data_IF_688265956013
#
_entry.id   IF_688265956013
#
_cell.length_a   1.000
_cell.length_b   1.000
_cell.length_c   1.000
_cell.angle_alpha   90.00
_cell.angle_beta   90.00
_cell.angle_gamma   90.00
#
_symmetry.space_group_name_H-M   'P 1'
#
loop_
_entity.id
_entity.type
_entity.pdbx_description
1 polymer ?
#
# COMPACT_ATOMS: atom_id res chain seq x y z
N UNK A 1 8.02 13.38 -12.58
CA UNK A 1 9.43 13.00 -11.58
C UNK A 1 9.08 14.30 -10.90
N UNK A 2 9.56 15.88 -11.65
CA UNK A 2 10.27 16.94 -11.05
C UNK A 2 8.61 17.01 -9.82
N UNK A 3 7.62 17.22 -10.24
CA UNK A 3 6.45 17.80 -9.75
C UNK A 3 6.48 16.86 -8.46
N UNK A 4 6.49 15.46 -8.21
CA UNK A 4 6.19 14.05 -7.28
C UNK A 4 7.53 14.64 -6.41
N UNK A 5 8.70 15.05 -7.12
CA UNK A 5 9.64 15.31 -5.80
C UNK A 5 9.46 16.48 -4.81
N UNK A 6 8.92 17.86 -5.38
CA UNK A 6 8.42 18.62 -5.07
C UNK A 6 7.61 19.09 -3.75
N UNK A 7 6.77 18.05 -3.98
CA UNK A 7 5.80 17.73 -3.28
C UNK A 7 5.99 17.40 -1.71
N UNK A 8 5.29 17.63 -0.74
CA UNK A 8 5.83 16.92 0.71
C UNK A 8 4.91 15.18 0.71
N UNK A 9 5.67 14.11 1.15
CA UNK A 9 5.09 13.35 1.57
C UNK A 9 4.14 12.63 2.49
N UNK A 10 3.48 12.17 2.80
CA UNK A 10 3.16 11.13 3.82
C UNK A 10 3.89 9.91 3.45
N UNK A 11 4.38 9.30 4.55
CA UNK A 11 4.98 7.76 4.03
C UNK A 11 3.67 6.81 5.15
N UNK A 12 4.02 5.63 4.75
CA UNK A 12 3.39 4.38 6.01
C UNK A 12 4.67 3.27 5.99
N UNK A 13 5.42 3.50 7.36
CA UNK A 13 6.39 2.78 7.40
C UNK A 13 6.64 1.44 8.19
N UNK A 14 5.77 0.55 7.84
CA UNK A 14 5.41 -0.84 7.94
C UNK A 14 6.44 -1.47 8.08
N UNK A 15 7.44 -2.43 8.81
CA UNK A 15 8.31 -3.63 8.79
C UNK A 15 7.81 -4.64 8.00
N UNK A 16 7.81 -5.49 7.00
CA UNK A 16 7.34 -6.61 6.23
C UNK A 16 6.03 -6.91 5.01
N UNK A 17 5.86 -4.80 5.18
CA UNK A 17 4.65 -4.61 4.17
C UNK A 17 4.62 -4.34 2.97
N UNK A 18 3.99 -5.03 1.79
CA UNK A 18 4.00 -3.94 0.39
C UNK A 18 4.43 -2.72 0.21
N UNK A 19 4.20 -1.85 1.03
CA UNK A 19 4.77 -0.89 0.62
C UNK A 19 6.09 -0.16 1.05
N UNK A 20 7.09 -1.52 1.32
CA UNK A 20 8.84 -1.88 1.17
C UNK A 20 9.00 -1.88 -0.49
N UNK A 21 8.25 -2.45 -1.11
CA UNK A 21 8.37 -2.49 -2.68
C UNK A 21 8.36 -1.22 -3.42
N UNK A 22 7.82 -0.10 -2.93
CA UNK A 22 8.25 1.30 -3.27
C UNK A 22 9.07 1.63 -2.63
N UNK A 23 9.50 1.61 -1.73
CA UNK A 23 10.13 2.25 -0.96
C UNK A 23 12.20 1.75 -1.43
N UNK A 24 12.20 0.20 -1.76
CA UNK A 24 13.00 -0.55 -1.96
C UNK A 24 13.61 0.22 -3.48
N UNK A 25 12.11 0.12 -4.09
CA UNK A 25 12.25 0.89 -5.62
C UNK A 25 13.37 2.22 -5.53
N UNK A 26 12.91 2.98 -5.00
CA UNK A 26 13.19 4.43 -4.55
C UNK A 26 14.37 4.21 -4.09
N UNK A 27 15.20 3.70 -3.36
CA UNK A 27 16.17 3.21 -2.70
C UNK A 27 17.45 3.17 -4.02
N UNK A 28 16.97 1.96 -5.10
CA UNK A 28 17.57 1.34 -6.31
C UNK A 28 17.57 1.66 -7.11
N UNK A 29 16.92 3.13 -7.72
CA UNK A 29 16.78 4.00 -8.02
C UNK A 29 17.78 5.65 -7.77
N UNK A 30 17.98 5.78 -6.64
CA UNK A 30 18.77 6.79 -5.83
C UNK A 30 17.72 8.00 -5.99
N UNK A 31 16.66 7.83 -5.82
CA UNK A 31 15.35 8.81 -5.79
C UNK A 31 15.19 8.93 -4.73
N UNK A 32 15.60 10.36 -3.59
CA UNK A 32 15.02 10.87 -2.63
C UNK A 32 13.90 11.95 -2.40
N UNK A 33 13.12 11.77 -1.86
CA UNK A 33 11.95 12.51 -1.84
C UNK A 33 11.61 13.64 -0.13
N UNK A 34 10.88 14.53 -0.33
CA UNK A 34 10.44 15.00 1.32
C UNK A 34 9.62 14.54 1.92
N UNK A 35 9.84 13.66 2.75
CA UNK A 35 8.96 12.65 3.91
C UNK A 35 8.66 14.02 5.05
N UNK A 36 7.24 14.45 4.85
CA UNK A 36 7.00 15.27 6.09
C UNK A 36 6.42 14.78 6.71
N UNK A 37 5.52 13.69 6.26
CA UNK A 37 5.36 13.08 7.41
C UNK A 37 5.37 11.40 7.45
N UNK A 38 5.66 10.50 8.96
CA UNK A 38 5.80 9.02 8.53
C UNK A 38 4.81 8.57 10.20
N UNK A 39 3.87 7.27 9.39
CA UNK A 39 3.15 6.79 9.84
C UNK A 39 3.18 5.16 10.05
N UNK A 40 2.90 4.29 11.05
CA UNK A 40 2.77 2.83 10.77
C UNK A 40 1.12 2.87 10.23
N UNK A 41 0.11 3.36 9.68
CA UNK A 41 -1.48 3.61 9.93
C UNK A 41 -1.57 4.13 8.65
N UNK A 42 -2.09 3.12 7.82
CA UNK A 42 -3.25 3.99 6.09
C UNK A 42 -4.64 4.38 6.73
N UNK A 43 -5.06 4.08 7.77
CA UNK A 43 -6.18 4.68 8.41
C UNK A 43 -6.08 5.97 8.31
N UNK A 44 -5.28 7.02 9.04
CA UNK A 44 -5.17 8.17 8.80
C UNK A 44 -4.88 9.29 8.05
N UNK A 45 -4.43 7.98 6.71
CA UNK A 45 -3.31 8.87 5.55
C UNK A 45 -4.58 9.74 4.43
N UNK A 46 -6.26 9.20 4.40
CA UNK A 46 -6.94 9.64 3.61
C UNK A 46 -6.89 11.10 4.14
N UNK A 47 -7.53 11.30 5.56
CA UNK A 47 -7.95 12.29 6.12
C UNK A 47 -6.76 13.56 6.28
N UNK A 48 -5.17 12.87 6.30
CA UNK A 48 -3.85 13.83 6.24
C UNK A 48 -4.25 14.22 4.80
N UNK A 49 -4.23 13.73 3.91
CA UNK A 49 -4.34 14.33 2.39
C UNK A 49 -5.32 14.93 1.88
N UNK A 50 -6.75 14.69 2.47
CA UNK A 50 -7.42 16.05 2.27
C UNK A 50 -7.38 16.88 3.14
N UNK A 51 -7.15 17.41 3.86
CA UNK A 51 -6.50 18.55 4.94
C UNK A 51 -4.98 18.95 4.56
N UNK A 52 -4.52 18.44 3.45
CA UNK A 52 -3.16 19.11 3.29
C UNK A 52 -2.66 18.92 1.85
N UNK A 53 -1.52 19.68 1.39
CA UNK A 53 -1.01 19.51 0.03
C UNK A 53 0.06 18.30 -0.25
N UNK A 54 -0.07 17.66 0.93
CA UNK A 54 0.97 16.83 0.84
C UNK A 54 0.31 15.19 -0.17
N UNK A 55 1.30 14.30 -0.34
CA UNK A 55 0.85 13.33 -0.98
C UNK A 55 1.63 12.00 -0.89
N UNK A 56 0.60 10.59 -0.81
CA UNK A 56 0.99 9.67 -0.34
C UNK A 56 1.13 8.31 -1.62
N UNK A 57 1.83 7.81 -1.55
CA UNK A 57 2.13 6.23 -2.42
C UNK A 57 1.69 5.14 -1.81
N UNK A 58 0.69 4.65 -2.32
CA UNK A 58 -0.32 3.05 -1.59
C UNK A 58 -0.80 2.30 -2.15
N UNK A 59 -0.92 1.10 -2.17
CA UNK A 59 -1.13 0.05 -3.18
C UNK A 59 -2.90 0.70 -3.56
N UNK A 60 -3.01 0.33 -4.88
CA UNK A 60 -4.10 0.73 -5.49
C UNK A 60 -5.82 0.69 -4.96
N UNK A 61 -5.55 -0.38 -4.87
CA UNK A 61 -6.66 -1.27 -3.65
C UNK A 61 -7.12 -0.31 -2.63
N UNK A 62 -6.09 0.33 -1.66
CA UNK A 62 -6.15 0.54 -0.78
C UNK A 62 -6.36 2.47 -1.54
N UNK A 63 -6.20 2.98 -2.33
CA UNK A 63 -6.21 4.58 -2.31
C UNK A 63 -7.57 4.71 -2.85
N UNK A 64 -8.08 3.52 -3.80
CA UNK A 64 -9.48 3.56 -4.34
C UNK A 64 -10.48 3.09 -3.08
N UNK A 65 -10.22 2.82 -1.87
CA UNK A 65 -10.63 2.53 -0.56
C UNK A 65 -10.89 3.69 -0.14
N UNK A 66 -9.58 4.72 0.28
CA UNK A 66 -9.68 5.87 0.56
C UNK A 66 -10.21 6.83 -0.31
N UNK A 67 -10.49 7.14 -1.66
CA UNK A 67 -11.12 7.94 -2.40
C UNK A 67 -13.12 7.66 -2.00
N UNK A 68 -13.33 6.77 -1.38
CA UNK A 68 -14.61 6.23 -0.53
C UNK A 68 -15.00 6.75 0.64
N UNK A 69 -13.65 7.24 1.32
CA UNK A 69 -13.81 7.81 2.81
C UNK A 69 -13.40 9.28 2.63
N UNK A 70 -12.87 10.02 1.82
CA UNK A 70 -12.27 11.23 1.80
C UNK A 70 -12.19 11.77 0.36
N UNK A 71 -12.03 12.99 0.60
CA UNK A 71 -12.26 13.77 -0.94
C UNK A 71 -10.53 13.67 -1.46
N UNK A 72 -10.19 12.60 -1.83
CA UNK A 72 -9.05 12.59 -2.18
C UNK A 72 -9.06 11.65 -3.79
N UNK A 73 -8.13 11.66 -4.90
CA UNK A 73 -8.00 11.19 -5.91
C UNK A 73 -6.80 10.63 -5.91
N UNK A 74 -6.71 9.75 -6.82
CA UNK A 74 -6.10 8.49 -7.23
C UNK A 74 -5.07 9.38 -8.79
N UNK A 75 -3.34 9.11 -8.31
CA UNK A 75 -2.74 9.36 -9.51
C UNK A 75 -1.63 8.33 -9.67
N UNK A 76 -1.31 7.94 -10.88
CA UNK A 76 -0.32 7.19 -10.93
C UNK A 76 1.22 8.09 -10.65
N UNK A 77 2.10 7.26 -9.97
CA UNK A 77 3.85 7.57 -9.63
C UNK A 77 4.27 8.02 -10.79
N UNK A 78 5.16 8.67 -11.10
CA UNK A 78 6.30 8.96 -11.97
C UNK A 78 7.08 8.02 -12.34
N UNK A 79 6.87 6.72 -11.38
CA UNK A 79 7.83 5.65 -11.97
C UNK A 79 6.69 4.32 -12.20
N UNK A 80 7.23 3.34 -12.83
CA UNK A 80 6.73 2.39 -13.02
C UNK A 80 7.02 1.39 -11.55
N UNK A 81 5.96 1.16 -10.47
CA UNK A 81 6.12 -0.37 -9.66
C UNK A 81 6.11 -1.32 -9.84
N UNK A 82 7.01 -2.06 -9.58
CA UNK A 82 6.71 -3.39 -9.51
C UNK A 82 5.67 -4.32 -8.95
N UNK A 83 4.50 -5.25 -9.31
CA UNK A 83 3.81 -5.51 -8.58
C UNK A 83 4.11 -6.45 -7.56
N UNK A 84 3.20 -7.04 -6.26
CA UNK A 84 3.71 -7.43 -5.56
C UNK A 84 2.28 -8.71 -4.92
N UNK A 85 2.92 -9.65 -4.96
CA UNK A 85 1.41 -10.97 -4.30
C UNK A 85 1.53 -10.81 -2.56
N UNK A 86 -0.07 -10.71 -2.92
CA UNK A 86 -0.48 -10.82 -1.69
C UNK A 86 -0.92 -12.75 -0.99
N UNK A 87 -0.20 -13.23 -0.57
CA UNK A 87 0.18 -14.08 0.35
C UNK A 87 -0.84 -14.54 1.28
N UNK A 88 -1.36 -15.85 1.26
CA UNK A 88 -2.27 -15.89 2.55
C UNK A 88 -0.97 -16.85 3.58
N UNK A 89 -0.49 -16.57 4.78
CA UNK A 89 0.26 -17.58 5.70
C UNK A 89 -0.85 -18.35 6.83
N UNK A 90 0.00 -19.86 7.16
CA UNK A 90 -0.74 -20.55 7.87
C UNK A 90 0.45 -21.29 8.47
N UNK A 91 0.03 -21.45 9.99
CA UNK A 91 0.98 -22.62 10.37
C UNK A 91 0.94 -24.30 9.84
N UNK A 92 1.72 -24.81 9.70
CA UNK A 92 2.06 -26.70 9.00
C UNK A 92 0.82 -26.87 9.76
N UNK A 93 0.79 -27.11 11.24
CA UNK A 93 0.18 -27.39 11.92
C UNK A 93 -1.52 -27.43 11.85
N UNK A 94 -1.92 -26.58 11.16
CA UNK A 94 -3.89 -26.24 10.76
C UNK A 94 -4.05 -26.40 9.31
N UNK A 95 -2.98 -27.20 8.40
CA UNK A 95 -2.92 -26.69 6.86
C UNK A 95 -4.39 -28.00 6.69
N UNK A 96 -4.47 -28.65 7.16
CA UNK A 96 -5.88 -30.03 7.09
C UNK A 96 -6.81 -29.53 8.27
N UNK A 97 -6.77 -28.71 9.47
CA UNK A 97 -7.79 -27.90 9.69
C UNK A 97 -8.95 -27.99 9.08
N UNK A 98 -10.14 -28.16 9.08
CA UNK A 98 -11.37 -27.49 8.01
C UNK A 98 -11.49 -26.32 7.44
N UNK A 99 -11.99 -25.69 9.12
CA UNK A 99 -12.31 -24.51 9.53
C UNK A 99 -11.25 -23.40 8.35
N UNK A 100 -9.66 -23.67 8.87
CA UNK A 100 -9.39 -23.12 7.91
C UNK A 100 -8.71 -23.42 7.03
N UNK A 101 -9.02 -24.68 6.02
CA UNK A 101 -8.56 -24.83 4.59
C UNK A 101 -9.84 -24.23 4.15
N UNK A 102 -11.08 -23.84 4.94
CA UNK A 102 -12.30 -23.26 4.35
C UNK A 102 -12.40 -22.25 4.10
N UNK A 103 -11.89 -21.25 5.00
CA UNK A 103 -11.43 -20.10 4.95
C UNK A 103 -10.86 -19.43 3.86
N UNK A 104 -9.40 -20.59 4.08
CA UNK A 104 -8.29 -20.02 2.72
C UNK A 104 -9.00 -20.44 1.09
N UNK A 105 -9.91 -21.42 1.26
CA UNK A 105 -10.60 -21.71 0.05
C UNK A 105 -11.43 -20.35 -0.63
N UNK A 106 -12.01 -20.46 0.15
CA UNK A 106 -13.26 -18.55 -0.06
C UNK A 106 -12.03 -17.37 0.09
N UNK A 107 -11.45 -17.11 0.65
CA UNK A 107 -10.54 -16.18 0.18
C UNK A 107 -10.19 -16.32 -0.98
N UNK A 108 -9.29 -17.50 -1.74
CA UNK A 108 -8.89 -17.62 -2.70
C UNK A 108 -9.55 -17.12 -3.65
N UNK A 109 -11.21 -17.94 -4.03
CA UNK A 109 -12.01 -17.66 -4.30
C UNK A 109 -12.49 -16.37 -4.52
N UNK A 110 -12.81 -15.27 -3.74
CA UNK A 110 -12.90 -14.22 -3.84
C UNK A 110 -12.13 -13.04 -4.58
N UNK A 111 -10.59 -13.40 -3.77
CA UNK A 111 -9.09 -12.65 -4.24
C UNK A 111 -8.85 -13.00 -5.02
N UNK A 112 -7.94 -14.54 -5.56
CA UNK A 112 -7.46 -15.22 -6.25
C UNK A 112 -7.07 -14.73 -8.19
N UNK A 113 -8.13 -14.42 -8.17
CA UNK A 113 -8.09 -13.67 -9.74
C UNK A 113 -7.81 -12.20 -9.93
N UNK A 114 -6.99 -12.07 -9.20
CA UNK A 114 -6.64 -10.41 -9.45
C UNK A 114 -5.23 -10.92 -10.50
#
# INVERSE_FOLDING_TARGET
MEKFLSMGHAVVKAEGRSQEVFEQLLIRNRISRRVVLSTPHFMSIPFVIAASDLIATVPRAVGESFARFAPVRLVEPPVEVPGFDLKQHWHRKYAKDGANAWLRASLAQIFGHA
#
